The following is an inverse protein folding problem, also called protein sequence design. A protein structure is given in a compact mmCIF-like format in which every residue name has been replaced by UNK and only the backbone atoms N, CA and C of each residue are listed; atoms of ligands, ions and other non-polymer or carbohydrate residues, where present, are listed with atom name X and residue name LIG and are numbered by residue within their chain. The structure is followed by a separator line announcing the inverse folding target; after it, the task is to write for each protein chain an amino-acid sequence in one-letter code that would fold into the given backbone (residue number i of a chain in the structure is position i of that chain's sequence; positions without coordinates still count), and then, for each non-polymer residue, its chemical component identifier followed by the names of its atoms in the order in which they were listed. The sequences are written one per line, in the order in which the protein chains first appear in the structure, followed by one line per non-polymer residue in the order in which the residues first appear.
data_IF_408654445859
#
_entry.id   IF_408654445859
#
_cell.length_a   1.000
_cell.length_b   1.000
_cell.length_c   1.000
_cell.angle_alpha   90.00
_cell.angle_beta   90.00
_cell.angle_gamma   90.00
#
_symmetry.space_group_name_H-M   'P 1'
#
loop_
_entity.id
_entity.type
_entity.pdbx_description
1 polymer ?
#
# COMPACT_ATOMS: atom_id res chain seq x y z
N UNK A 1 24.36 -15.03 -17.07
CA UNK A 1 23.55 -13.62 -17.68
C UNK A 1 23.15 -12.84 -16.05
N UNK A 2 23.66 -11.41 -16.35
CA UNK A 2 23.88 -10.62 -14.82
C UNK A 2 21.96 -10.63 -14.41
N UNK A 3 21.87 -10.21 -13.18
CA UNK A 3 20.64 -10.25 -12.91
C UNK A 3 20.59 -8.34 -13.19
N UNK A 4 19.14 -8.39 -13.76
CA UNK A 4 18.77 -6.47 -13.78
C UNK A 4 18.60 -5.87 -12.50
N UNK A 5 19.02 -5.12 -13.00
CA UNK A 5 18.55 -4.42 -11.75
C UNK A 5 17.57 -3.85 -10.89
N UNK A 6 17.37 -3.78 -9.74
CA UNK A 6 15.94 -3.92 -8.73
C UNK A 6 16.17 -2.35 -8.81
N UNK A 7 15.07 -1.62 -9.82
CA UNK A 7 14.88 -0.30 -9.28
C UNK A 7 13.40 0.26 -8.67
N UNK A 8 12.68 -0.89 -7.78
CA UNK A 8 11.47 -0.56 -7.33
C UNK A 8 11.94 0.19 -5.89
N UNK A 9 12.48 0.07 -5.37
CA UNK A 9 12.79 1.12 -4.13
C UNK A 9 13.34 2.22 -4.84
N UNK A 10 13.78 2.80 -5.81
CA UNK A 10 14.88 3.74 -6.24
C UNK A 10 14.30 4.87 -7.01
N UNK A 11 13.10 4.04 -7.74
CA UNK A 11 12.45 4.56 -9.09
C UNK A 11 11.06 4.40 -8.96
N UNK A 12 10.22 2.96 -8.77
CA UNK A 12 9.02 2.49 -9.11
C UNK A 12 7.96 3.07 -7.79
N UNK A 13 8.52 2.89 -6.74
CA UNK A 13 7.72 2.65 -5.26
C UNK A 13 7.77 4.87 -4.96
N UNK A 14 8.69 5.49 -5.16
CA UNK A 14 8.85 7.14 -5.07
C UNK A 14 7.63 7.71 -6.20
N UNK A 15 7.88 6.90 -7.07
CA UNK A 15 6.92 7.27 -8.54
C UNK A 15 5.20 7.00 -8.13
N UNK A 16 5.15 5.61 -7.70
CA UNK A 16 4.14 5.26 -7.40
C UNK A 16 3.32 6.19 -6.30
N UNK A 17 4.20 6.65 -5.02
CA UNK A 17 3.78 7.70 -4.54
C UNK A 17 3.31 9.01 -4.61
N UNK A 18 4.01 9.20 -5.50
CA UNK A 18 3.98 11.29 -6.39
C UNK A 18 2.37 10.74 -6.73
N UNK A 19 2.35 9.51 -8.51
CA UNK A 19 0.92 9.57 -8.93
C UNK A 19 -0.31 9.26 -7.60
N UNK A 20 -0.06 8.55 -6.74
CA UNK A 20 -1.16 8.64 -5.66
C UNK A 20 -1.34 9.84 -5.19
N UNK A 21 -0.10 10.66 -4.39
CA UNK A 21 -0.80 11.67 -4.02
C UNK A 21 -1.80 13.01 -4.90
N UNK A 22 -1.00 12.90 -5.86
CA UNK A 22 -1.72 13.66 -6.89
C UNK A 22 -3.15 13.15 -7.63
N UNK A 23 -3.19 12.01 -7.38
CA UNK A 23 -5.03 11.43 -7.71
C UNK A 23 -5.86 11.76 -7.00
N UNK A 24 -5.33 11.68 -5.91
CA UNK A 24 -5.95 11.81 -4.49
C UNK A 24 -6.56 13.41 -4.45
N UNK A 25 -5.40 14.23 -4.30
CA UNK A 25 -5.92 16.01 -4.59
C UNK A 25 -6.15 16.30 -6.12
N UNK A 26 -6.47 15.87 -7.13
CA UNK A 26 -7.38 15.94 -8.23
C UNK A 26 -8.29 16.22 -7.76
N UNK A 27 -8.88 17.21 -7.89
CA UNK A 27 -10.95 17.48 -8.02
C UNK A 27 -11.04 16.90 -9.46
N UNK A 28 -10.49 16.83 -10.80
CA UNK A 28 -10.78 16.74 -12.25
C UNK A 28 -10.27 15.65 -12.49
N UNK A 29 -9.60 14.00 -11.99
CA UNK A 29 -9.50 13.25 -12.70
C UNK A 29 -8.20 12.55 -12.59
N UNK A 30 -7.14 12.76 -11.88
CA UNK A 30 -5.79 12.06 -12.06
C UNK A 30 -4.82 12.96 -11.86
N UNK A 31 -3.29 12.28 -12.36
CA UNK A 31 -2.17 12.66 -12.42
C UNK A 31 -1.62 13.05 -14.17
N UNK A 32 -0.98 14.02 -14.08
CA UNK A 32 -0.21 14.89 -15.38
C UNK A 32 1.39 14.01 -15.20
N UNK A 33 1.57 13.74 -16.26
CA UNK A 33 2.97 13.66 -16.52
C UNK A 33 4.15 14.54 -15.75
N UNK A 34 3.68 15.87 -16.19
CA UNK A 34 4.15 17.14 -15.70
C UNK A 34 4.22 17.61 -14.14
N UNK A 35 3.23 17.10 -14.02
CA UNK A 35 2.29 16.60 -12.28
C UNK A 35 3.54 15.99 -11.54
N UNK A 36 3.51 15.10 -12.36
CA UNK A 36 4.11 13.78 -11.45
C UNK A 36 5.83 13.46 -11.49
N UNK A 37 6.55 13.82 -12.63
CA UNK A 37 7.75 14.48 -12.55
C UNK A 37 8.19 15.52 -11.91
N UNK A 38 7.40 16.64 -11.19
CA UNK A 38 7.32 17.83 -10.49
C UNK A 38 7.19 17.10 -9.10
N UNK A 39 6.31 16.02 -8.68
CA UNK A 39 6.16 15.57 -7.24
C UNK A 39 7.17 14.75 -6.65
N UNK A 40 7.99 14.10 -7.84
CA UNK A 40 8.58 13.00 -7.95
C UNK A 40 10.72 13.27 -7.72
N UNK A 41 10.44 14.44 -8.11
CA UNK A 41 11.82 15.10 -8.30
C UNK A 41 12.25 14.38 -9.32
N UNK A 42 12.09 13.50 -10.39
CA UNK A 42 12.74 12.85 -11.07
C UNK A 42 12.84 13.47 -12.44
N UNK A 43 14.17 12.71 -13.54
CA UNK A 43 13.92 13.17 -14.74
C UNK A 43 12.93 12.21 -15.99
N UNK A 44 12.32 13.18 -17.08
CA UNK A 44 11.52 13.01 -18.17
C UNK A 44 11.62 11.25 -18.03
N UNK A 45 13.17 10.89 -18.14
CA UNK A 45 13.41 9.53 -18.54
C UNK A 45 12.88 8.70 -17.69
N UNK A 46 12.86 8.48 -16.18
CA UNK A 46 12.90 8.03 -15.31
C UNK A 46 11.23 7.69 -15.13
N UNK A 47 10.54 8.66 -14.85
CA UNK A 47 9.30 8.88 -15.44
C UNK A 47 8.86 8.11 -16.15
N UNK A 48 8.91 8.36 -17.55
CA UNK A 48 8.70 7.68 -18.30
C UNK A 48 8.90 6.07 -18.07
N UNK A 49 10.18 5.78 -17.93
CA UNK A 49 10.36 4.11 -17.41
C UNK A 49 9.60 3.63 -17.11
N UNK A 50 9.46 4.52 -15.13
CA UNK A 50 8.81 3.99 -13.95
C UNK A 50 7.28 4.23 -14.33
N UNK A 51 6.63 4.97 -14.89
CA UNK A 51 5.09 5.15 -15.39
C UNK A 51 4.81 3.41 -16.51
N UNK A 52 5.72 3.43 -17.01
CA UNK A 52 5.58 1.80 -17.82
C UNK A 52 5.69 0.81 -17.29
N UNK A 53 6.88 0.93 -15.95
CA UNK A 53 6.61 -0.34 -15.40
C UNK A 53 5.45 -0.40 -14.67
N UNK A 54 5.30 0.58 -13.94
CA UNK A 54 3.90 0.54 -13.34
C UNK A 54 2.61 0.73 -13.74
N UNK A 55 2.27 0.55 -14.80
CA UNK A 55 1.38 0.53 -16.29
C UNK A 55 1.20 -1.11 -15.54
N UNK A 56 2.37 -1.73 -16.75
CA UNK A 56 2.25 -3.47 -16.91
C UNK A 56 2.73 -3.74 -15.51
N UNK A 57 2.69 -3.37 -14.49
CA UNK A 57 2.35 -4.00 -13.10
C UNK A 57 1.59 -3.87 -12.41
N UNK A 58 -0.32 -3.29 -13.35
CA UNK A 58 -1.26 -3.17 -12.71
C UNK A 58 -1.70 -1.89 -12.08
N UNK A 59 -0.79 -1.17 -11.31
CA UNK A 59 -0.98 -0.45 -10.29
C UNK A 59 -1.59 1.48 -10.76
N UNK A 60 -2.19 0.98 -12.37
CA UNK A 60 -2.77 1.97 -12.79
C UNK A 60 -4.42 1.29 -13.21
N UNK A 61 -5.47 2.21 -12.76
CA UNK A 61 -6.87 2.12 -13.40
C UNK A 61 -7.09 2.20 -14.63
N UNK A 62 -5.80 3.01 -15.64
CA UNK A 62 -6.55 3.62 -16.90
C UNK A 62 -5.31 4.89 -16.86
N UNK A 63 -4.97 4.96 -18.08
CA UNK A 63 -3.49 5.74 -18.21
C UNK A 63 -3.85 6.51 -19.92
N UNK A 64 -3.40 7.80 -20.52
CA UNK A 64 -3.80 8.27 -21.62
C UNK A 64 -2.48 8.14 -22.10
N UNK A 65 -2.02 7.93 -23.50
CA UNK A 65 -0.75 8.00 -24.09
C UNK A 65 -0.43 9.06 -25.25
N UNK A 66 0.02 9.57 -25.89
CA UNK A 66 0.59 9.84 -26.84
C UNK A 66 1.69 9.64 -27.62
N UNK A 67 1.46 9.50 -29.01
CA UNK A 67 2.24 8.67 -29.97
C UNK A 67 3.63 9.52 -29.55
N UNK A 68 4.60 8.87 -29.91
CA UNK A 68 6.03 9.13 -29.62
C UNK A 68 6.61 9.62 -27.63
N UNK A 69 5.46 9.83 -27.25
CA UNK A 69 5.31 10.66 -25.60
C UNK A 69 5.26 9.82 -24.72
N UNK A 70 5.02 8.07 -24.61
CA UNK A 70 4.88 7.33 -24.01
C UNK A 70 3.27 7.86 -23.29
N UNK A 71 2.58 7.07 -21.37
CA UNK A 71 2.06 8.04 -20.81
C UNK A 71 2.19 9.38 -20.63
N UNK A 72 1.26 10.32 -20.87
CA UNK A 72 0.95 11.35 -20.52
C UNK A 72 0.19 11.77 -19.31
N UNK A 73 -0.61 10.61 -18.94
CA UNK A 73 -1.87 11.11 -17.59
C UNK A 73 -2.13 9.90 -17.15
N UNK A 74 -2.43 9.61 -15.98
CA UNK A 74 -3.16 8.52 -14.99
C UNK A 74 -4.32 8.89 -14.23
N UNK A 75 -5.34 8.77 -15.07
CA UNK A 75 -6.75 8.71 -14.51
C UNK A 75 -6.93 8.33 -13.43
N UNK A 76 -6.45 7.56 -12.98
CA UNK A 76 -6.53 6.38 -11.55
C UNK A 76 -5.38 5.40 -11.11
N UNK A 77 -5.76 4.91 -9.83
CA UNK A 77 -4.86 4.07 -9.52
C UNK A 77 -5.85 2.83 -8.68
N UNK A 78 -4.54 1.56 -9.06
CA UNK A 78 -5.84 0.62 -7.92
C UNK A 78 -5.42 0.84 -6.76
N UNK A 79 -6.78 -0.70 -6.14
CA UNK A 79 -6.60 -0.20 -4.75
C UNK A 79 -5.31 -1.48 -4.27
N UNK A 80 -4.62 -1.97 -4.95
CA UNK A 80 -3.31 -2.39 -5.11
C UNK A 80 -2.28 -1.51 -4.69
N UNK A 81 -2.37 -0.28 -5.64
CA UNK A 81 -1.36 0.92 -5.68
C UNK A 81 -1.58 1.37 -4.58
N UNK A 82 -2.84 1.46 -3.63
CA UNK A 82 -3.25 1.82 -2.42
C UNK A 82 -2.62 1.44 -1.36
N UNK A 83 -2.61 -0.14 -1.45
CA UNK A 83 -1.99 -0.56 -0.05
C UNK A 83 -0.86 -0.72 -0.42
N UNK A 84 0.07 -0.50 -1.45
CA UNK A 84 1.40 -0.63 -1.70
C UNK A 84 2.37 0.71 -1.00
N UNK A 85 1.39 1.63 -0.95
CA UNK A 85 1.86 3.28 -0.89
C UNK A 85 1.76 2.91 0.80
N UNK A 86 1.05 2.44 1.17
CA UNK A 86 0.83 2.64 2.63
C UNK A 86 -1.16 3.72 2.92
N UNK A 87 -1.89 3.97 1.63
CA UNK A 87 -2.96 4.83 1.75
C UNK A 87 -4.49 4.19 2.12
N UNK A 88 -4.18 2.43 1.85
CA UNK A 88 -5.44 1.63 2.11
C UNK A 88 -4.76 0.84 3.02
N UNK A 89 -5.75 0.24 4.30
CA UNK A 89 -5.37 -0.89 5.11
C UNK A 89 -5.00 -2.06 4.14
N UNK A 90 -3.55 -2.52 4.21
CA UNK A 90 -3.34 -4.03 4.06
C UNK A 90 -3.45 -4.61 4.94
N UNK A 91 -3.58 -6.49 5.33
CA UNK A 91 -3.32 -7.26 6.17
C UNK A 91 -1.92 -7.20 6.87
N UNK A 92 -0.78 -6.72 6.38
CA UNK A 92 0.29 -6.23 7.54
C UNK A 92 -0.02 -5.39 8.08
N UNK A 93 -0.48 -3.94 7.67
CA UNK A 93 -0.53 -2.93 8.38
C UNK A 93 -1.95 -3.22 9.21
N UNK A 94 -2.51 -3.95 9.14
CA UNK A 94 -3.90 -3.86 9.67
C UNK A 94 -3.36 -5.19 11.12
N UNK A 95 -2.36 -5.65 10.59
CA UNK A 95 -2.01 -6.79 12.00
C UNK A 95 -1.15 -5.77 13.08
N UNK A 96 -0.35 -4.69 12.64
CA UNK A 96 0.90 -3.99 13.22
C UNK A 96 -0.57 -2.88 14.09
N UNK A 97 -1.38 -2.67 13.68
CA UNK A 97 -2.70 -1.84 13.76
C UNK A 97 -3.39 -2.59 15.15
N UNK A 98 -3.45 -3.43 15.02
CA UNK A 98 -4.11 -5.05 16.14
C UNK A 98 -3.23 -4.88 17.30
N UNK A 99 -1.61 -5.35 17.00
CA UNK A 99 -0.25 -5.02 18.01
C UNK A 99 -0.92 -4.05 18.75
N UNK A 100 -0.67 -3.01 18.37
CA UNK A 100 -0.71 -1.47 18.64
C UNK A 100 -1.76 -0.97 19.53
N UNK A 101 -3.04 -1.67 19.07
CA UNK A 101 -4.13 -1.59 19.88
C UNK A 101 -4.49 -2.36 20.81
N UNK A 102 -4.10 -3.50 21.12
CA UNK A 102 -3.80 -3.94 22.34
C UNK A 102 -2.72 -3.71 23.71
N UNK A 103 -1.54 -3.31 22.71
CA UNK A 103 -0.58 -2.54 23.54
C UNK A 103 -0.88 -1.34 24.39
N UNK A 104 -1.79 -0.45 23.63
CA UNK A 104 -2.58 0.63 24.36
C UNK A 104 -3.48 0.23 25.17
N UNK A 105 -4.26 -0.80 24.93
CA UNK A 105 -5.21 -1.15 25.91
C UNK A 105 -4.21 -2.12 27.22
N UNK A 106 -3.52 -2.44 26.97
CA UNK A 106 -2.76 -3.24 28.07
C UNK A 106 -2.18 -2.12 29.22
N UNK A 107 -1.88 -0.68 28.52
CA UNK A 107 -1.36 -0.02 29.20
C UNK A 107 -2.12 1.01 29.81
N UNK A 108 -3.32 1.50 29.24
CA UNK A 108 -4.31 2.36 29.49
C UNK A 108 -6.02 2.27 29.36
N UNK A 109 -6.22 0.97 29.65
CA UNK A 109 -7.43 0.67 29.71
C UNK A 109 -7.81 0.73 31.28
N UNK A 110 -9.24 1.33 31.48
CA UNK A 110 -9.58 1.88 32.80
C UNK A 110 -9.93 1.04 33.40
N UNK A 111 -10.18 -0.79 33.67
CA UNK A 111 -9.86 -1.51 34.46
C UNK A 111 -8.41 -2.85 34.43
N UNK A 112 -8.40 -3.12 35.84
CA UNK A 112 -6.97 -4.02 35.44
C UNK A 112 -7.69 -5.52 35.07
N UNK A 113 -8.75 -5.73 34.88
CA UNK A 113 -9.56 -6.87 33.76
C UNK A 113 -8.88 -6.59 32.30
N UNK A 114 -9.71 -5.39 31.96
CA UNK A 114 -9.19 -5.40 31.08
C UNK A 114 -7.69 -5.56 30.43
N UNK A 115 -7.03 -4.43 30.94
CA UNK A 115 -5.59 -4.63 30.61
C UNK A 115 -4.70 -6.04 30.65
N UNK A 116 -5.49 -6.79 31.58
CA UNK A 116 -5.05 -8.28 31.90
C UNK A 116 -5.21 -8.96 30.54
N UNK A 117 -6.36 -8.76 30.34
CA UNK A 117 -7.34 -9.27 29.18
C UNK A 117 -5.95 -8.78 27.62
N UNK A 118 -5.86 -7.48 27.71
CA UNK A 118 -5.33 -6.98 26.26
C UNK A 118 -4.04 -7.50 26.33
N UNK A 119 -3.10 -7.97 27.85
CA UNK A 119 -1.63 -8.58 27.72
C UNK A 119 -1.72 -10.04 27.01
N UNK A 120 -2.64 -10.79 27.88
CA UNK A 120 -2.54 -11.98 26.86
C UNK A 120 -3.13 -12.35 25.82
N UNK A 121 -4.15 -11.35 25.45
CA UNK A 121 -4.39 -11.01 23.72
C UNK A 121 -3.11 -10.74 23.05
N UNK A 122 -2.19 -9.98 23.05
CA UNK A 122 -0.72 -9.55 22.80
C UNK A 122 0.10 -10.52 23.13
N UNK A 123 0.10 -11.47 23.96
CA UNK A 123 0.89 -12.54 23.94
C UNK A 123 0.63 -13.70 23.26
N UNK A 124 -0.88 -13.83 22.95
CA UNK A 124 -1.26 -15.46 22.17
C UNK A 124 -0.80 -14.80 20.80
N UNK A 125 -1.15 -13.65 19.99
CA UNK A 125 -0.77 -12.76 18.80
C UNK A 125 0.49 -13.29 18.94
N UNK A 126 1.40 -13.07 19.49
CA UNK A 126 2.50 -12.84 19.10
C UNK A 126 3.51 -14.03 19.52
N UNK A 127 2.71 -15.00 19.85
CA UNK A 127 2.67 -16.39 20.30
C UNK A 127 2.26 -17.33 18.48
N UNK A 128 1.40 -16.83 18.07
CA UNK A 128 0.80 -17.62 17.08
C UNK A 128 1.37 -16.93 15.51
N UNK A 129 2.34 -16.24 15.73
CA UNK A 129 3.51 -16.46 14.25
C UNK A 129 2.79 -15.42 13.47
N UNK A 130 3.92 -13.84 12.71
CA UNK A 130 3.76 -12.97 12.09
C UNK A 130 2.55 -13.76 11.08
N UNK A 131 2.39 -14.58 10.15
CA UNK A 131 1.74 -14.81 9.47
C UNK A 131 0.40 -15.34 9.22
N UNK A 132 0.62 -16.16 10.44
CA UNK A 132 -1.39 -16.18 11.40
C UNK A 132 -2.10 -14.62 11.48
N UNK A 133 -1.57 -13.83 12.23
CA UNK A 133 -1.49 -12.71 12.38
C UNK A 133 -2.20 -11.90 11.31
N UNK A 134 -1.33 -12.10 10.20
CA UNK A 134 -1.30 -11.10 9.15
C UNK A 134 -2.88 -11.83 8.32
N UNK A 135 -2.95 -13.61 8.46
CA UNK A 135 -4.38 -13.85 7.56
C UNK A 135 -5.22 -13.84 8.54
N UNK A 136 -5.77 -13.45 9.44
CA UNK A 136 -6.65 -12.91 10.43
C UNK A 136 -7.17 -11.90 10.21
N UNK A 137 -5.53 -10.70 9.96
CA UNK A 137 -6.38 -9.29 9.72
C UNK A 137 -6.75 -9.14 8.32
N UNK A 138 -6.28 -10.40 7.26
CA UNK A 138 -6.36 -10.11 5.55
C UNK A 138 -8.23 -10.64 5.83
N UNK A 139 -8.50 -11.78 6.49
CA UNK A 139 -9.95 -12.06 6.61
C UNK A 139 -10.84 -10.68 7.43
N UNK A 140 -10.30 -10.05 8.19
CA UNK A 140 -10.81 -9.14 8.60
C UNK A 140 -11.12 -7.81 7.66
N UNK A 141 -10.07 -7.56 6.51
CA UNK A 141 -10.39 -6.58 5.72
C UNK A 141 -10.95 -7.07 4.25
N UNK A 142 -10.85 -8.27 4.56
CA UNK A 142 -11.62 -8.91 3.27
C UNK A 142 -13.17 -9.41 3.65
N UNK A 143 -13.58 -9.41 4.28
CA UNK A 143 -14.60 -10.22 4.85
C UNK A 143 -15.16 -11.85 5.27
N UNK A 144 -13.96 -12.36 4.48
CA UNK A 144 -13.67 -13.93 4.48
C UNK A 144 -12.95 -14.94 5.33
N UNK A 145 -13.23 -15.50 6.40
CA UNK A 145 -13.00 -16.28 7.24
C UNK A 145 -11.99 -17.41 6.71
N UNK A 146 -10.98 -17.56 6.85
CA UNK A 146 -9.63 -18.71 6.51
C UNK A 146 -10.24 -19.92 7.16
N UNK A 147 -10.22 -20.71 5.79
CA UNK A 147 -10.52 -22.36 5.96
C UNK A 147 -12.18 -22.45 5.78
N UNK A 148 -12.96 -21.88 5.12
CA UNK A 148 -14.48 -22.13 4.57
C UNK A 148 -14.56 -21.79 2.99
N UNK A 149 -13.74 -22.40 2.65
CA UNK A 149 -13.94 -22.52 1.10
C UNK A 149 -14.39 -23.68 1.00
N UNK A 150 -15.51 -23.94 -0.16
CA UNK A 150 -15.72 -25.09 -0.81
C UNK A 150 -14.38 -24.95 -1.76
#
# INVERSE_FOLDING_TARGET
MEPIEDTWYTRDLPLLRATVRLCDKSATGGASFTGIAAESGMSESEVHAGLRALDHGGYFVKTEGAWGAGIIHVFGVTGEARRVVGSWPSPETAADRIEAALEALAKNAPTEVEKSNARRALEAIRSAGRDVVVSVAAAVITGQIPGTGN
#
